data_IF_133326519051
#
_entry.id   IF_133326519051
#
_cell.length_a   1.000
_cell.length_b   1.000
_cell.length_c   1.000
_cell.angle_alpha   90.00
_cell.angle_beta   90.00
_cell.angle_gamma   90.00
#
_symmetry.space_group_name_H-M   'P 1'
#
loop_
_entity.id
_entity.type
_entity.pdbx_description
1 polymer ?
#
# COMPACT_ATOMS: atom_id res chain seq x y z
N UNK A 1 -15.72 -11.65 44.22
CA UNK A 1 -16.26 -11.34 46.16
C UNK A 1 -15.54 -11.92 46.34
N UNK A 2 -14.96 -11.82 47.86
CA UNK A 2 -14.28 -12.72 48.46
C UNK A 2 -15.34 -13.86 49.39
N UNK A 3 -15.06 -14.61 49.37
CA UNK A 3 -15.48 -15.47 50.28
C UNK A 3 -15.53 -15.65 51.49
N UNK A 4 -17.15 -15.32 52.57
CA UNK A 4 -17.27 -15.17 53.88
C UNK A 4 -16.84 -16.92 54.24
N UNK A 5 -15.20 -16.73 55.13
CA UNK A 5 -15.05 -17.92 55.49
C UNK A 5 -15.27 -18.13 57.02
N UNK A 6 -16.03 -17.32 57.67
CA UNK A 6 -16.61 -17.58 58.87
C UNK A 6 -18.20 -18.29 58.57
N UNK A 7 -18.85 -17.86 57.42
CA UNK A 7 -20.49 -18.53 56.69
C UNK A 7 -19.72 -19.82 56.18
N UNK A 8 -18.66 -20.17 55.68
CA UNK A 8 -18.29 -21.15 54.74
C UNK A 8 -17.80 -22.24 56.09
N UNK A 9 -17.09 -22.11 57.34
CA UNK A 9 -16.76 -22.83 58.00
C UNK A 9 -17.90 -23.11 59.22
N UNK A 10 -18.85 -22.13 58.98
CA UNK A 10 -20.31 -22.51 60.11
C UNK A 10 -21.12 -23.98 59.50
N UNK A 11 -20.93 -23.37 57.90
CA UNK A 11 -22.25 -24.66 57.20
C UNK A 11 -21.41 -25.83 56.92
N UNK A 12 -19.90 -25.56 56.97
CA UNK A 12 -19.13 -27.14 57.22
C UNK A 12 -19.32 -28.00 58.30
N UNK A 13 -19.44 -27.14 59.47
CA UNK A 13 -19.85 -27.38 60.76
C UNK A 13 -21.26 -28.13 60.95
N UNK A 14 -22.20 -27.53 60.41
CA UNK A 14 -23.67 -27.84 59.85
C UNK A 14 -23.52 -28.92 59.69
N UNK A 15 -22.86 -29.45 58.32
CA UNK A 15 -22.37 -30.67 57.33
C UNK A 15 -22.06 -31.90 58.11
N UNK A 16 -21.45 -31.56 59.27
CA UNK A 16 -21.09 -32.48 60.09
C UNK A 16 -19.25 -32.79 60.13
N UNK A 17 -18.85 -31.62 59.23
CA UNK A 17 -17.35 -31.59 59.53
C UNK A 17 -17.12 -31.34 61.10
N UNK A 18 -15.45 -31.47 61.60
CA UNK A 18 -15.43 -30.86 62.51
C UNK A 18 -14.46 -29.60 62.46
N UNK A 19 -13.66 -28.84 63.60
CA UNK A 19 -13.74 -27.73 63.50
C UNK A 19 -12.76 -27.17 62.53
N UNK A 20 -11.64 -28.41 62.60
CA UNK A 20 -10.08 -27.91 62.33
C UNK A 20 -10.17 -28.50 60.58
N UNK A 21 -11.29 -29.48 60.24
CA UNK A 21 -11.45 -29.50 58.63
C UNK A 21 -12.13 -28.51 58.07
N UNK A 22 -13.58 -27.91 59.26
CA UNK A 22 -13.82 -27.27 58.03
C UNK A 22 -13.44 -25.66 58.32
N UNK A 23 -12.08 -25.18 59.21
CA UNK A 23 -11.85 -23.78 58.90
C UNK A 23 -10.19 -24.12 58.06
N UNK A 24 -9.81 -25.82 57.90
CA UNK A 24 -9.10 -25.88 56.73
C UNK A 24 -9.75 -25.68 55.21
N UNK A 25 -10.61 -25.80 55.13
CA UNK A 25 -11.14 -25.98 54.10
C UNK A 25 -11.89 -24.47 53.28
N UNK A 26 -12.08 -24.15 54.63
CA UNK A 26 -13.12 -22.97 54.23
C UNK A 26 -11.62 -21.87 53.80
N UNK A 27 -10.23 -21.85 54.88
CA UNK A 27 -9.06 -21.05 54.37
C UNK A 27 -8.56 -21.68 53.01
N UNK A 28 -8.72 -22.78 52.44
CA UNK A 28 -8.06 -23.47 51.05
C UNK A 28 -9.35 -22.71 49.43
N UNK A 29 -10.25 -22.54 50.35
CA UNK A 29 -11.38 -21.70 49.50
C UNK A 29 -11.52 -20.40 48.84
N UNK A 30 -10.90 -19.58 50.33
CA UNK A 30 -10.13 -18.58 50.21
C UNK A 30 -8.89 -18.32 49.57
N UNK A 31 -7.92 -19.02 49.45
CA UNK A 31 -6.79 -19.47 48.78
C UNK A 31 -7.35 -19.17 47.08
N UNK A 32 -8.47 -20.12 47.20
CA UNK A 32 -8.41 -20.43 45.66
C UNK A 32 -9.16 -19.07 44.67
N UNK A 33 -9.87 -18.68 45.36
CA UNK A 33 -11.26 -17.11 45.47
C UNK A 33 -10.02 -16.25 44.44
N UNK A 34 -9.28 -15.84 45.71
CA UNK A 34 -7.91 -14.80 45.56
C UNK A 34 -6.76 -15.10 44.42
N UNK A 35 -6.72 -16.50 43.94
CA UNK A 35 -6.09 -17.03 42.94
C UNK A 35 -6.35 -16.45 41.49
N UNK A 36 -7.88 -16.88 41.37
CA UNK A 36 -8.71 -17.20 40.17
C UNK A 36 -9.28 -16.27 39.48
N UNK A 37 -9.47 -15.71 38.42
CA UNK A 37 -9.66 -14.60 37.56
C UNK A 37 -10.96 -14.24 37.82
N UNK A 38 -12.01 -13.04 38.12
CA UNK A 38 -13.42 -13.04 37.84
C UNK A 38 -13.91 -12.92 36.60
N UNK A 39 -15.19 -13.57 36.78
CA UNK A 39 -16.22 -12.95 35.43
C UNK A 39 -16.37 -11.71 34.88
N UNK A 40 -16.07 -10.51 36.02
CA UNK A 40 -15.51 -9.55 36.08
C UNK A 40 -14.51 -8.77 35.36
N UNK A 41 -12.92 -9.36 35.79
CA UNK A 41 -11.75 -9.45 35.43
C UNK A 41 -11.56 -9.96 33.99
N UNK A 42 -12.37 -10.43 33.50
CA UNK A 42 -12.39 -11.77 31.96
C UNK A 42 -13.17 -10.55 31.27
N UNK A 43 -14.44 -9.62 31.46
CA UNK A 43 -15.29 -8.49 31.15
C UNK A 43 -14.40 -7.50 30.72
N UNK A 44 -13.63 -7.44 31.76
CA UNK A 44 -12.79 -5.80 31.71
C UNK A 44 -11.64 -6.13 30.78
N UNK A 45 -10.96 -7.32 31.07
CA UNK A 45 -9.61 -7.87 29.81
C UNK A 45 -10.29 -7.80 28.17
N UNK A 46 -11.65 -8.88 28.14
CA UNK A 46 -12.14 -8.98 26.88
C UNK A 46 -12.70 -7.03 26.45
N UNK A 47 -13.22 -6.23 26.75
CA UNK A 47 -13.42 -4.70 26.70
C UNK A 47 -11.82 -4.21 26.03
N UNK A 48 -11.15 -4.33 27.00
CA UNK A 48 -10.05 -3.35 26.88
C UNK A 48 -9.29 -3.95 25.64
N UNK A 49 -9.09 -5.34 25.51
CA UNK A 49 -8.82 -6.23 23.82
C UNK A 49 -9.53 -5.36 22.92
N UNK A 50 -10.92 -5.37 22.97
CA UNK A 50 -12.00 -5.06 21.67
C UNK A 50 -11.45 -3.66 21.35
N UNK A 51 -11.22 -2.72 22.52
CA UNK A 51 -10.51 -1.44 22.38
C UNK A 51 -9.16 -1.61 21.72
N UNK A 52 -8.49 -1.98 22.00
CA UNK A 52 -7.27 -2.26 21.10
C UNK A 52 -7.44 -2.94 20.12
N UNK A 53 -8.22 -3.84 19.65
CA UNK A 53 -8.14 -4.49 18.06
C UNK A 53 -8.85 -3.08 17.09
N UNK A 54 -9.76 -2.82 17.90
CA UNK A 54 -10.78 -1.57 17.17
C UNK A 54 -9.72 -0.21 17.00
N UNK A 55 -8.49 0.48 18.04
CA UNK A 55 -7.72 1.11 17.42
C UNK A 55 -6.48 0.25 16.86
N UNK A 56 -6.32 -0.60 16.45
CA UNK A 56 -5.48 -0.95 15.41
C UNK A 56 -5.83 -1.52 14.24
N UNK A 57 -7.55 -1.49 14.05
CA UNK A 57 -7.68 -1.64 12.69
C UNK A 57 -7.89 -0.07 12.43
N UNK A 58 -8.59 0.93 12.79
CA UNK A 58 -8.44 2.20 12.32
C UNK A 58 -6.60 2.63 12.17
N UNK A 59 -5.52 2.46 12.63
CA UNK A 59 -4.73 2.60 12.45
C UNK A 59 -3.89 2.14 10.99
N UNK A 60 -4.63 0.77 11.06
CA UNK A 60 -4.06 0.12 9.73
C UNK A 60 -5.04 0.54 8.24
N UNK A 61 -6.11 1.31 8.85
CA UNK A 61 -6.85 2.02 7.61
C UNK A 61 -6.33 3.35 7.05
N UNK A 62 -5.93 4.24 7.97
CA UNK A 62 -4.87 5.07 7.76
C UNK A 62 -3.64 4.75 6.91
N UNK A 63 -3.05 3.60 7.53
CA UNK A 63 -1.53 3.57 7.22
C UNK A 63 -2.21 2.83 5.71
N UNK A 64 -3.13 2.40 5.22
CA UNK A 64 -3.48 2.07 3.81
C UNK A 64 -3.97 2.93 2.92
N UNK A 65 -4.73 3.94 3.38
CA UNK A 65 -5.18 5.22 2.67
C UNK A 65 -3.66 6.16 2.62
N UNK A 66 -2.86 6.27 3.23
CA UNK A 66 -1.51 6.94 2.99
C UNK A 66 -1.04 6.16 2.18
N UNK A 67 -0.77 4.96 1.58
CA UNK A 67 0.26 4.65 1.26
C UNK A 67 -0.69 3.79 -0.24
N UNK A 68 -2.13 4.39 -0.62
CA UNK A 68 -3.00 4.50 -1.73
C UNK A 68 -2.54 5.67 -2.54
N UNK A 69 -2.87 6.84 -1.20
CA UNK A 69 -2.34 8.29 -1.77
C UNK A 69 -1.01 8.25 -2.40
N UNK A 70 -0.01 7.64 -1.79
CA UNK A 70 1.85 7.87 -2.26
C UNK A 70 1.57 7.18 -3.28
N UNK A 71 1.21 6.12 -3.74
CA UNK A 71 1.49 5.16 -4.70
C UNK A 71 0.32 5.69 -5.91
N UNK A 72 -0.52 6.01 -5.47
CA UNK A 72 -1.46 7.12 -7.15
C UNK A 72 -0.49 8.54 -7.13
N UNK A 73 0.13 9.16 -6.00
CA UNK A 73 0.78 10.72 -6.76
C UNK A 73 2.54 9.83 -7.01
N UNK A 74 2.85 8.33 -7.22
CA UNK A 74 4.15 8.04 -7.81
C UNK A 74 3.47 7.95 -9.53
N UNK A 75 2.55 7.15 -9.92
CA UNK A 75 2.20 6.53 -10.76
C UNK A 75 1.90 7.73 -11.66
N UNK A 76 1.48 8.82 -11.37
CA UNK A 76 0.61 10.42 -12.00
C UNK A 76 2.58 10.94 -12.34
N UNK A 77 3.23 10.87 -11.32
CA UNK A 77 4.31 11.14 -11.73
C UNK A 77 5.37 10.91 -13.12
N UNK A 78 4.82 8.98 -12.91
CA UNK A 78 5.50 8.28 -13.95
C UNK A 78 5.06 8.56 -15.49
N UNK A 79 3.45 8.37 -15.58
CA UNK A 79 2.82 8.41 -16.27
C UNK A 79 3.17 10.31 -17.09
N UNK A 80 3.53 11.19 -16.75
CA UNK A 80 3.53 13.00 -16.85
C UNK A 80 5.11 12.74 -17.27
N UNK A 81 5.90 11.85 -16.66
CA UNK A 81 7.49 11.43 -17.24
C UNK A 81 7.68 10.88 -18.63
N UNK A 82 6.52 9.97 -18.44
CA UNK A 82 6.71 9.23 -19.84
C UNK A 82 6.05 9.90 -21.05
N UNK A 83 4.80 11.01 -20.71
CA UNK A 83 4.47 11.57 -21.95
C UNK A 83 5.51 12.52 -22.15
N UNK A 84 5.86 13.35 -21.30
CA UNK A 84 7.39 14.00 -21.48
C UNK A 84 8.51 13.72 -22.50
N UNK A 85 8.99 11.99 -22.32
CA UNK A 85 9.41 11.49 -22.93
C UNK A 85 9.16 10.93 -24.30
N UNK A 86 7.95 10.99 -24.60
CA UNK A 86 7.05 10.54 -25.76
C UNK A 86 7.10 12.21 -26.90
N UNK A 87 6.98 13.25 -25.77
CA UNK A 87 6.79 14.24 -27.20
C UNK A 87 8.21 14.57 -27.54
N UNK A 88 9.33 14.74 -26.70
CA UNK A 88 10.76 15.02 -26.71
C UNK A 88 10.93 13.97 -28.04
N UNK A 89 10.46 12.79 -27.93
CA UNK A 89 11.07 11.66 -29.32
C UNK A 89 9.77 11.88 -30.34
N UNK A 90 8.89 12.28 -30.28
CA UNK A 90 8.22 12.77 -31.41
C UNK A 90 8.40 14.10 -31.96
N UNK A 91 8.52 14.79 -31.08
CA UNK A 91 10.00 16.36 -31.57
C UNK A 91 11.21 16.09 -32.51
N UNK A 92 11.89 15.54 -32.15
CA UNK A 92 13.39 15.28 -32.21
C UNK A 92 13.08 14.47 -34.00
N UNK A 93 11.88 13.42 -33.76
CA UNK A 93 11.61 12.45 -34.91
C UNK A 93 11.31 13.23 -36.12
N UNK A 94 10.03 14.42 -35.96
CA UNK A 94 9.93 15.17 -36.85
C UNK A 94 11.18 16.20 -37.49
N UNK A 95 11.91 16.65 -36.73
CA UNK A 95 12.79 16.99 -37.16
C UNK A 95 14.40 16.53 -37.86
N UNK A 96 14.33 15.20 -37.86
CA UNK A 96 15.10 14.47 -38.45
C UNK A 96 14.13 14.68 -39.92
N UNK A 97 12.45 13.42 -39.89
CA UNK A 97 12.29 13.49 -40.92
C UNK A 97 12.04 15.37 -41.67
N UNK A 98 12.11 16.02 -41.54
CA UNK A 98 12.33 17.83 -42.00
C UNK A 98 13.56 17.84 -42.70
N UNK A 99 14.58 17.85 -42.54
CA UNK A 99 16.08 17.25 -42.44
C UNK A 99 15.89 16.16 -43.95
N UNK A 100 15.74 15.28 -43.03
CA UNK A 100 16.00 14.11 -44.50
C UNK A 100 14.85 14.67 -46.23
N UNK A 101 13.86 15.55 -45.44
CA UNK A 101 12.71 15.77 -46.80
C UNK A 101 13.91 17.16 -47.29
N UNK A 102 14.40 18.04 -46.87
CA UNK A 102 15.12 18.55 -47.32
C UNK A 102 16.22 18.93 -47.80
N UNK A 103 16.98 17.75 -47.72
CA UNK A 103 18.48 16.99 -48.82
C UNK A 103 17.71 16.03 -49.87
N UNK A 104 16.29 15.12 -49.73
CA UNK A 104 16.25 14.95 -50.76
C UNK A 104 15.44 16.04 -51.61
N UNK A 105 15.01 17.00 -51.34
CA UNK A 105 14.19 17.77 -52.49
C UNK A 105 15.51 18.65 -52.89
N UNK A 106 16.57 18.87 -52.44
CA UNK A 106 17.98 19.41 -52.81
C UNK A 106 18.27 18.64 -53.75
N UNK A 107 18.65 17.35 -53.59
CA UNK A 107 19.15 16.37 -54.58
C UNK A 107 18.76 16.26 -55.48
N UNK A 108 17.07 16.14 -55.56
CA UNK A 108 16.25 15.95 -56.76
C UNK A 108 16.44 17.20 -57.35
N UNK A 109 16.19 18.49 -56.69
CA UNK A 109 16.29 19.85 -57.77
C UNK A 109 18.08 19.78 -58.78
N UNK A 110 19.33 19.41 -57.75
CA UNK A 110 20.35 19.48 -58.59
C UNK A 110 20.24 18.27 -59.66
N UNK A 111 19.59 16.92 -59.60
CA UNK A 111 19.89 16.35 -60.46
C UNK A 111 18.77 16.74 -61.88
N UNK A 112 17.68 17.30 -61.92
CA UNK A 112 17.01 18.06 -62.74
C UNK A 112 18.08 18.95 -63.44
N UNK A 113 18.46 19.57 -62.28
CA UNK A 113 19.20 21.14 -63.37
C UNK A 113 20.40 19.88 -64.17
N UNK A 114 21.15 18.97 -63.69
CA UNK A 114 22.16 18.29 -64.60
C UNK A 114 21.29 17.93 -65.69
N UNK A 115 20.29 17.19 -65.49
CA UNK A 115 19.77 16.77 -67.14
C UNK A 115 19.23 17.79 -67.87
N UNK A 116 18.82 18.95 -67.50
CA UNK A 116 18.14 20.25 -68.42
C UNK A 116 19.62 20.46 -68.84
N UNK A 117 20.85 20.72 -68.49
CA UNK A 117 21.93 20.93 -69.11
C UNK A 117 22.75 19.60 -70.01
N UNK A 118 22.52 19.18 -69.60
CA UNK A 118 22.81 17.79 -70.18
C UNK A 118 22.28 17.65 -72.03
N UNK A 119 20.88 18.09 -71.62
CA UNK A 119 20.03 17.79 -73.05
C UNK A 119 20.14 19.20 -73.81
N UNK A 120 20.27 20.49 -73.29
CA UNK A 120 20.51 20.90 -74.03
C UNK A 120 22.06 21.52 -74.62
N UNK A 121 22.53 20.97 -74.29
CA UNK A 121 24.73 20.33 -74.71
C UNK A 121 24.20 19.11 -75.94
N UNK A 122 23.17 18.13 -75.64
CA UNK A 122 23.23 17.19 -76.92
C UNK A 122 22.26 18.53 -78.26
N UNK A 123 21.69 18.99 -77.49
CA UNK A 123 20.42 19.20 -79.07
C UNK A 123 21.55 20.31 -79.59
N UNK A 124 22.63 21.37 -78.82
CA UNK A 124 23.39 22.37 -80.04
C UNK A 124 24.39 21.77 -80.59
N UNK A 125 24.74 20.11 -79.97
CA UNK A 125 25.92 19.52 -80.65
C UNK A 125 24.91 18.93 -82.16
N UNK A 126 23.89 19.00 -82.10
CA UNK A 126 23.26 18.05 -83.50
C UNK A 126 22.41 19.18 -84.11
N UNK A 127 23.03 20.06 -84.26
CA UNK A 127 22.24 21.58 -85.11
C UNK A 127 23.56 22.01 -86.11
N UNK A 128 25.00 21.05 -85.56
CA UNK A 128 25.85 21.62 -86.08
C UNK A 128 26.92 20.55 -86.95
#
# INVERSE_FOLDING_TARGET
MPIDTLKASKQLKELGFDVQQAEGLAQLLSELDVASATEEDLEETEGRLLTRIDHVEDQLGDRIDEVEEQLNGRIDEVEKQLNGRIDEVEEQLNGRIDEVEKQLNSRMVASMRLRKNSTVVLMRLSLV
#
